data_IF_046279514381
#
_entry.id   IF_046279514381
#
_cell.length_a   1.000
_cell.length_b   1.000
_cell.length_c   1.000
_cell.angle_alpha   90.00
_cell.angle_beta   90.00
_cell.angle_gamma   90.00
#
_symmetry.space_group_name_H-M   'P 1'
#
loop_
_entity.id
_entity.type
_entity.pdbx_description
1 polymer ?
#
# COMPACT_ATOMS: atom_id res chain seq x y z
N UNK A 1 0.30 -24.99 29.97
CA UNK A 1 0.29 -24.96 28.33
C UNK A 1 -0.17 -23.55 27.40
N UNK A 2 -0.13 -22.81 28.19
CA UNK A 2 -0.59 -21.54 27.46
C UNK A 2 0.95 -20.35 26.93
N UNK A 3 1.87 -20.53 27.32
CA UNK A 3 2.48 -19.40 27.66
C UNK A 3 3.89 -19.59 26.10
N UNK A 4 3.90 -21.16 26.01
CA UNK A 4 4.84 -21.63 24.73
C UNK A 4 4.20 -20.87 23.42
N UNK A 5 2.71 -21.40 23.65
CA UNK A 5 1.90 -20.91 22.10
C UNK A 5 1.81 -19.68 21.95
N UNK A 6 1.80 -18.63 22.50
CA UNK A 6 2.00 -17.24 22.40
C UNK A 6 3.16 -16.89 22.36
N UNK A 7 4.59 -17.58 23.14
CA UNK A 7 5.22 -17.51 22.55
C UNK A 7 5.75 -17.65 20.84
N UNK A 8 5.45 -19.16 20.59
CA UNK A 8 5.48 -19.43 19.23
C UNK A 8 4.67 -18.56 18.48
N UNK A 9 3.97 -17.83 18.64
CA UNK A 9 2.86 -17.27 17.77
C UNK A 9 3.23 -15.84 17.72
N UNK A 10 3.67 -15.50 18.82
CA UNK A 10 4.72 -14.05 18.81
C UNK A 10 6.01 -13.84 18.07
N UNK A 11 6.88 -14.96 17.80
CA UNK A 11 8.00 -14.98 17.40
C UNK A 11 7.71 -15.14 15.57
N UNK A 12 6.56 -16.31 15.11
CA UNK A 12 6.42 -16.05 14.02
C UNK A 12 5.73 -15.01 13.03
N UNK A 13 5.20 -14.46 14.32
CA UNK A 13 4.42 -13.24 13.72
C UNK A 13 5.66 -11.96 13.26
N UNK A 14 6.63 -12.06 13.97
CA UNK A 14 7.90 -11.25 14.23
C UNK A 14 8.22 -11.53 13.00
N UNK A 15 8.35 -12.63 12.95
CA UNK A 15 9.42 -13.18 11.65
C UNK A 15 8.99 -12.75 10.13
N UNK A 16 7.23 -12.96 10.15
CA UNK A 16 6.52 -12.54 8.98
C UNK A 16 6.49 -11.36 8.58
N UNK A 17 6.52 -10.33 9.65
CA UNK A 17 6.89 -9.11 9.67
C UNK A 17 7.99 -8.67 8.60
N UNK A 18 9.01 -8.96 9.33
CA UNK A 18 11.01 -8.76 8.90
C UNK A 18 10.83 -9.17 7.43
N UNK A 19 10.05 -10.40 7.45
CA UNK A 19 10.00 -10.99 5.87
C UNK A 19 9.30 -10.02 4.82
N UNK A 20 7.86 -9.69 5.34
CA UNK A 20 6.93 -8.72 4.55
C UNK A 20 7.88 -7.03 4.18
N UNK A 21 8.78 -7.01 5.54
CA UNK A 21 9.39 -5.81 4.84
C UNK A 21 10.01 -5.82 4.10
N UNK A 22 11.26 -6.80 4.25
CA UNK A 22 12.51 -7.26 3.36
C UNK A 22 12.04 -7.28 2.15
N UNK A 23 11.53 -8.07 1.63
CA UNK A 23 10.40 -8.30 0.18
C UNK A 23 9.82 -6.89 0.11
N UNK A 24 9.34 -5.97 0.70
CA UNK A 24 8.92 -4.92 -0.21
C UNK A 24 9.91 -4.19 -0.31
N UNK A 25 11.27 -4.06 0.38
CA UNK A 25 12.50 -3.22 -0.11
C UNK A 25 12.98 -4.06 -0.91
N UNK A 26 12.94 -4.82 -1.03
CA UNK A 26 13.73 -5.67 -2.45
C UNK A 26 12.90 -5.23 -3.93
N UNK A 27 11.69 -5.44 -3.52
CA UNK A 27 10.42 -5.04 -4.98
C UNK A 27 10.66 -4.01 -5.30
N UNK A 28 11.21 -2.73 -4.37
CA UNK A 28 11.83 -1.54 -4.98
C UNK A 28 12.92 -0.57 -6.04
N UNK A 29 13.78 -2.20 -5.94
CA UNK A 29 14.79 -1.86 -6.54
C UNK A 29 14.74 -2.28 -8.61
N UNK A 30 13.51 -2.86 -8.49
CA UNK A 30 13.20 -3.29 -10.12
C UNK A 30 12.88 -2.44 -10.76
N UNK A 31 12.07 -2.00 -12.33
CA UNK A 31 12.22 -1.05 -12.73
C UNK A 31 10.40 -0.97 -12.70
N UNK A 32 9.81 0.16 -13.02
CA UNK A 32 8.92 0.25 -12.45
C UNK A 32 7.97 -0.51 -13.80
N UNK A 33 6.95 -0.64 -13.99
CA UNK A 33 6.12 -1.42 -15.03
C UNK A 33 4.27 -1.35 -14.73
N UNK A 34 3.65 -0.73 -15.88
CA UNK A 34 2.10 -0.78 -15.87
C UNK A 34 1.13 -1.84 -14.84
N UNK A 35 1.72 -3.04 -14.65
CA UNK A 35 1.05 -4.13 -15.09
C UNK A 35 1.52 -4.12 -13.40
N UNK A 36 2.40 -3.98 -12.58
CA UNK A 36 2.86 -3.60 -11.57
C UNK A 36 2.24 -2.63 -10.70
N UNK A 37 1.87 -1.61 -11.30
CA UNK A 37 1.21 -0.64 -10.71
C UNK A 37 -0.30 -0.91 -10.18
N UNK A 38 -0.87 -1.17 -11.32
CA UNK A 38 -2.25 -1.79 -11.21
C UNK A 38 -2.77 -3.55 -10.62
N UNK A 39 -1.77 -4.01 -10.65
CA UNK A 39 -2.12 -5.01 -9.59
C UNK A 39 -2.22 -5.52 -8.62
N UNK A 40 -1.79 -4.12 -7.36
CA UNK A 40 -1.97 -4.43 -6.15
C UNK A 40 -3.87 -4.22 -5.86
N UNK A 41 -4.40 -3.21 -6.43
CA UNK A 41 -5.58 -2.89 -6.36
C UNK A 41 -6.32 -4.02 -6.47
N UNK A 42 -6.21 -4.82 -7.71
CA UNK A 42 -7.09 -5.90 -7.88
C UNK A 42 -6.93 -7.25 -7.08
N UNK A 43 -5.88 -7.43 -6.46
CA UNK A 43 -5.02 -8.69 -5.54
C UNK A 43 -6.24 -7.88 -4.37
N UNK A 44 -6.87 -6.63 -3.79
CA UNK A 44 -6.17 -6.18 -2.59
C UNK A 44 -8.61 -6.36 -2.81
N UNK A 45 -9.54 -6.34 -3.83
CA UNK A 45 -10.44 -6.42 -4.21
C UNK A 45 -10.82 -7.95 -4.08
N UNK A 46 -10.25 -8.89 -4.08
CA UNK A 46 -10.42 -10.18 -3.93
C UNK A 46 -10.62 -10.07 -1.92
N UNK A 47 -10.58 -9.48 -1.28
CA UNK A 47 -10.41 -8.92 0.23
C UNK A 47 -11.90 -8.45 0.77
N UNK A 48 -12.42 -7.67 -0.47
CA UNK A 48 -14.12 -8.12 -0.52
C UNK A 48 -15.12 -9.15 -0.07
N UNK A 49 -14.17 -10.25 -0.09
CA UNK A 49 -14.91 -11.54 0.34
C UNK A 49 -15.28 -11.65 1.82
N UNK A 50 -14.87 -10.98 2.51
CA UNK A 50 -14.62 -10.77 3.94
C UNK A 50 -15.85 -10.40 4.40
N UNK A 51 -16.83 -9.23 3.73
CA UNK A 51 -17.97 -8.90 3.88
C UNK A 51 -19.60 -9.78 3.59
N UNK A 52 -19.08 -10.87 3.37
CA UNK A 52 -19.67 -12.53 3.63
C UNK A 52 -19.81 -12.62 4.51
N UNK A 53 -19.17 -12.32 5.73
CA UNK A 53 -19.45 -12.22 6.93
C UNK A 53 -19.77 -11.27 7.29
N UNK A 54 -21.17 -11.51 8.46
CA UNK A 54 -22.40 -11.02 9.05
C UNK A 54 -21.23 -9.50 10.00
N UNK A 55 -20.53 -10.56 10.99
CA UNK A 55 -19.38 -9.54 11.59
C UNK A 55 -18.44 -8.24 11.44
N UNK A 56 -18.12 -9.26 9.81
CA UNK A 56 -17.34 -7.88 8.94
C UNK A 56 -17.66 -7.19 8.55
N UNK A 57 -19.09 -7.09 8.72
CA UNK A 57 -19.84 -5.86 7.95
C UNK A 57 -20.15 -4.93 8.68
N UNK A 58 -19.66 -3.78 8.56
CA UNK A 58 -19.35 -2.02 9.00
C UNK A 58 -20.63 -1.42 8.71
N UNK A 59 -21.33 -0.92 9.51
CA UNK A 59 -22.81 -0.07 8.76
C UNK A 59 -22.39 0.94 7.82
N UNK A 60 -23.61 1.14 6.91
CA UNK A 60 -23.53 1.99 5.73
C UNK A 60 -22.70 3.13 5.96
N UNK A 61 -22.58 3.64 7.28
CA UNK A 61 -22.54 5.35 7.07
C UNK A 61 -21.12 5.21 7.33
N UNK A 62 -20.22 4.11 8.46
CA UNK A 62 -18.93 3.98 8.57
C UNK A 62 -18.12 3.74 7.16
N UNK A 63 -18.97 3.10 6.74
CA UNK A 63 -17.89 2.56 4.77
C UNK A 63 -18.00 4.10 4.17
N UNK A 64 -18.97 5.00 4.19
CA UNK A 64 -18.58 5.90 3.81
C UNK A 64 -17.37 7.14 4.05
N UNK A 65 -17.95 6.95 5.86
CA UNK A 65 -16.07 7.76 6.24
C UNK A 65 -15.25 7.10 6.27
N UNK A 66 -15.06 5.98 6.00
CA UNK A 66 -13.94 5.11 5.91
C UNK A 66 -13.20 5.18 4.06
N UNK A 67 -13.99 5.16 3.76
CA UNK A 67 -13.89 5.85 2.25
C UNK A 67 -13.54 7.04 2.02
N UNK A 68 -14.09 7.89 2.71
CA UNK A 68 -13.93 9.50 2.13
C UNK A 68 -12.49 9.69 3.33
N UNK A 69 -12.10 9.32 4.57
CA UNK A 69 -11.12 9.10 4.83
C UNK A 69 -9.73 8.52 4.32
N UNK A 70 -10.08 7.25 3.07
CA UNK A 70 -8.97 7.26 2.51
C UNK A 70 -8.74 7.39 1.37
N UNK A 71 -9.99 8.33 1.20
CA UNK A 71 -9.39 9.22 -0.44
C UNK A 71 -8.85 10.71 0.18
N UNK A 72 -8.97 11.42 1.14
CA UNK A 72 -8.27 12.09 1.65
C UNK A 72 -6.36 11.77 1.89
N UNK A 73 -6.63 10.91 2.50
CA UNK A 73 -5.09 10.03 2.51
C UNK A 73 -4.67 9.79 1.24
N UNK A 74 -5.25 9.16 0.30
CA UNK A 74 -4.88 9.02 -1.10
C UNK A 74 -3.73 10.32 -1.86
N UNK A 75 -4.70 11.72 -1.25
CA UNK A 75 -4.19 13.48 -1.87
C UNK A 75 -2.71 13.03 -1.44
N UNK A 76 -2.06 13.07 -0.01
CA UNK A 76 -1.13 13.01 0.54
C UNK A 76 0.05 11.73 -0.14
N UNK A 77 -0.11 10.64 -0.30
CA UNK A 77 0.18 9.86 -1.11
C UNK A 77 0.31 9.97 -2.64
N UNK A 78 -0.18 10.70 -3.55
CA UNK A 78 -0.30 11.12 -4.67
C UNK A 78 1.28 12.02 -4.79
N UNK A 79 0.82 13.22 -3.64
CA UNK A 79 1.47 14.04 -3.47
C UNK A 79 3.43 13.50 -3.41
N UNK A 80 2.99 12.73 -2.91
CA UNK A 80 4.77 12.07 -1.55
C UNK A 80 5.17 11.28 -2.99
N UNK A 81 4.48 10.65 -4.00
CA UNK A 81 5.09 9.88 -4.80
C UNK A 81 5.55 10.85 -5.98
N UNK A 82 6.72 10.56 -6.12
CA UNK A 82 7.47 10.78 -7.56
C UNK A 82 7.72 9.89 -8.49
N UNK A 83 8.39 9.92 -9.89
CA UNK A 83 8.90 8.77 -10.28
C UNK A 83 10.43 9.33 -11.02
N UNK A 84 11.31 8.42 -11.33
CA UNK A 84 12.81 9.10 -11.33
C UNK A 84 13.39 8.30 -12.58
N UNK A 85 13.34 8.74 -13.47
CA UNK A 85 14.34 8.41 -14.78
C UNK A 85 15.46 7.53 -14.62
N UNK A 86 16.06 6.22 -14.48
CA UNK A 86 17.57 6.22 -14.36
C UNK A 86 17.84 5.30 -15.14
N UNK A 87 18.99 5.30 -16.29
CA UNK A 87 19.33 4.60 -17.29
C UNK A 87 18.27 4.06 -18.26
N UNK A 88 17.25 4.74 -18.71
CA UNK A 88 16.12 4.34 -19.91
C UNK A 88 15.40 3.77 -18.85
N UNK A 89 15.04 3.79 -17.64
CA UNK A 89 14.37 2.96 -17.19
C UNK A 89 13.29 4.02 -16.58
N UNK A 90 12.36 3.67 -15.73
CA UNK A 90 11.38 4.73 -14.72
C UNK A 90 11.19 4.02 -13.73
N UNK A 91 11.33 4.36 -12.85
CA UNK A 91 11.64 3.76 -11.12
C UNK A 91 10.62 4.73 -10.30
N UNK A 92 10.18 4.20 -9.41
CA UNK A 92 9.06 5.02 -8.43
C UNK A 92 10.46 5.49 -7.45
N UNK A 93 10.11 6.32 -7.25
CA UNK A 93 10.60 7.04 -5.27
C UNK A 93 10.02 6.54 -4.60
N UNK A 94 10.64 6.15 -3.74
CA UNK A 94 9.49 5.68 -2.50
C UNK A 94 8.73 6.93 -2.21
N UNK A 95 7.21 7.03 -1.40
CA UNK A 95 6.69 7.83 -0.77
C UNK A 95 7.03 7.40 0.39
N UNK A 96 7.59 7.79 1.50
CA UNK A 96 7.68 8.27 2.72
C UNK A 96 6.20 7.90 3.62
N UNK A 97 5.64 8.92 2.72
CA UNK A 97 3.99 9.14 3.68
C UNK A 97 3.30 7.48 3.33
N UNK A 98 3.75 6.75 2.52
CA UNK A 98 3.34 5.48 2.72
C UNK A 98 3.29 4.43 3.74
N UNK A 99 4.47 4.81 4.27
CA UNK A 99 5.04 3.97 5.65
C UNK A 99 4.42 4.69 6.79
N UNK A 100 4.72 6.55 6.43
CA UNK A 100 3.88 6.83 8.01
C UNK A 100 2.68 6.33 8.00
N UNK A 101 1.17 6.44 7.07
CA UNK A 101 -0.11 6.26 6.88
C UNK A 101 -0.08 4.55 7.60
N UNK A 102 1.00 3.21 7.25
CA UNK A 102 0.62 2.00 7.46
C UNK A 102 0.76 1.92 8.49
N UNK A 103 1.93 2.84 9.51
CA UNK A 103 2.07 2.95 10.75
C UNK A 103 1.27 3.51 11.90
N UNK A 104 0.77 4.73 11.47
CA UNK A 104 -0.29 5.37 12.10
C UNK A 104 -1.73 4.71 11.74
N UNK A 105 -1.56 3.67 10.89
CA UNK A 105 -3.17 2.94 10.52
C UNK A 105 -3.35 2.11 11.82
N UNK A 106 -1.74 1.37 11.52
CA UNK A 106 -1.26 0.46 13.35
C UNK A 106 -1.64 0.81 14.26
N UNK A 107 -0.95 1.67 14.68
CA UNK A 107 -0.88 2.86 15.80
C UNK A 107 -2.35 2.96 16.22
N UNK A 108 -3.18 4.01 15.64
CA UNK A 108 -4.52 3.97 15.70
C UNK A 108 -5.66 2.69 15.79
N UNK A 109 -5.23 1.80 15.25
CA UNK A 109 -5.73 0.42 15.30
C UNK A 109 -5.69 -0.04 16.83
N UNK A 110 -4.25 -0.05 17.30
CA UNK A 110 -3.61 -0.92 18.68
C UNK A 110 -4.76 0.43 19.88
N UNK A 111 -4.36 1.93 19.38
CA UNK A 111 -5.35 3.02 20.42
C UNK A 111 -6.69 2.88 20.43
N UNK A 112 -7.21 2.46 19.49
CA UNK A 112 -9.25 2.06 19.04
C UNK A 112 -9.73 0.89 20.04
N UNK A 113 -8.61 0.42 19.81
CA UNK A 113 -8.82 -1.69 20.70
C UNK A 113 -8.62 -1.23 22.08
N UNK A 114 -7.64 -0.46 22.37
CA UNK A 114 -7.24 -0.01 24.13
C UNK A 114 -8.21 0.96 24.76
N UNK A 115 -8.49 2.00 23.78
CA UNK A 115 -9.70 2.86 24.58
C UNK A 115 -11.64 2.53 24.45
N UNK A 116 -11.61 1.65 23.23
CA UNK A 116 -13.18 1.14 23.14
C UNK A 116 -13.66 -0.08 23.85
N UNK A 117 -12.63 -0.84 24.18
CA UNK A 117 -12.70 -2.11 24.85
C UNK A 117 -13.57 -2.82 23.89
N UNK A 118 -14.45 -3.71 24.18
CA UNK A 118 -14.71 -5.21 23.57
C UNK A 118 -16.17 -4.58 22.71
N UNK A 119 -16.46 -3.52 22.85
CA UNK A 119 -17.76 -2.82 22.52
C UNK A 119 -17.43 -2.94 20.34
N UNK A 120 -16.32 -3.04 19.86
CA UNK A 120 -16.49 -3.15 18.77
C UNK A 120 -15.93 -4.52 18.09
N UNK A 121 -16.68 -5.32 17.17
CA UNK A 121 -16.14 -6.38 16.90
C UNK A 121 -15.25 -6.35 16.26
N UNK A 122 -14.01 -7.12 16.30
CA UNK A 122 -12.79 -7.22 16.07
C UNK A 122 -12.75 -7.29 14.23
N UNK A 123 -13.98 -8.34 14.05
CA UNK A 123 -13.96 -8.13 12.17
C UNK A 123 -14.64 -7.16 12.04
N UNK A 124 -15.44 -6.49 12.24
CA UNK A 124 -16.11 -5.27 12.29
C UNK A 124 -15.33 -3.85 11.61
N UNK A 125 -14.09 -3.81 12.76
CA UNK A 125 -12.73 -2.92 12.77
C UNK A 125 -11.89 -3.16 11.31
N UNK A 126 -11.73 -4.68 11.20
CA UNK A 126 -10.85 -4.72 10.26
C UNK A 126 -11.52 -4.43 8.75
N UNK A 127 -12.88 -4.81 8.47
CA UNK A 127 -14.01 -4.24 7.61
C UNK A 127 -13.28 -3.08 7.68
N UNK A 128 -13.83 -1.79 8.64
CA UNK A 128 -13.32 -0.67 8.12
C UNK A 128 -12.05 -0.50 7.65
N UNK A 129 -11.03 -0.62 8.50
CA UNK A 129 -9.73 -0.04 8.10
C UNK A 129 -9.40 -1.43 6.37
N UNK A 130 -9.85 -1.79 5.94
CA UNK A 130 -9.77 -2.43 4.73
C UNK A 130 -10.19 -1.16 3.71
N UNK A 131 -11.65 -0.63 4.24
CA UNK A 131 -12.65 0.03 3.48
C UNK A 131 -11.52 1.43 3.11
N UNK A 132 -10.79 1.59 4.08
CA UNK A 132 -10.09 3.07 4.31
C UNK A 132 -9.13 2.36 3.59
N UNK A 133 -8.28 1.54 3.66
CA UNK A 133 -6.78 1.27 2.44
C UNK A 133 -7.08 0.83 1.02
N UNK A 134 -8.26 0.74 0.73
CA UNK A 134 -9.27 0.50 -0.50
C UNK A 134 -9.36 1.42 -1.35
N UNK A 135 -9.59 2.79 0.22
CA UNK A 135 -10.24 4.20 -0.61
C UNK A 135 -8.83 4.85 -1.03
N UNK A 136 -7.87 4.47 -0.21
CA UNK A 136 -6.58 5.10 -0.39
C UNK A 136 -5.77 4.85 -1.70
N UNK A 137 -5.79 3.73 -1.83
CA UNK A 137 -4.91 2.40 -2.85
C UNK A 137 -5.87 2.99 -4.51
N UNK A 138 -6.69 3.27 -4.58
CA UNK A 138 -7.07 3.41 -5.78
C UNK A 138 -7.13 4.52 -6.75
N UNK A 139 -7.49 5.86 -5.73
CA UNK A 139 -6.68 7.17 -6.71
C UNK A 139 -4.76 7.07 -6.81
N UNK A 140 -4.46 6.93 -5.79
CA UNK A 140 -3.40 6.46 -5.76
C UNK A 140 -2.69 5.76 -6.60
N UNK A 141 -2.86 4.89 -7.09
CA UNK A 141 -2.37 3.75 -8.31
C UNK A 141 -3.42 4.47 -9.16
N UNK A 142 -4.06 4.54 -9.87
CA UNK A 142 -4.85 5.83 -10.81
C UNK A 142 -3.25 6.68 -11.31
N UNK A 143 -3.04 7.44 -10.21
CA UNK A 143 -2.42 8.96 -10.37
C UNK A 143 -1.15 8.31 -11.05
N UNK A 144 0.01 7.36 -9.76
CA UNK A 144 1.07 6.57 -10.65
C UNK A 144 0.52 6.11 -11.96
N UNK A 145 -0.52 5.52 -12.51
CA UNK A 145 -0.65 5.16 -13.75
C UNK A 145 -0.44 5.87 -14.67
N UNK A 146 -1.20 6.82 -14.53
CA UNK A 146 -1.22 8.34 -15.15
C UNK A 146 0.64 9.21 -15.44
N UNK A 147 0.75 8.98 -14.57
CA UNK A 147 2.26 9.64 -14.24
C UNK A 147 3.14 8.69 -15.30
N UNK A 148 3.39 7.34 -14.90
CA UNK A 148 3.99 6.45 -15.61
C UNK A 148 3.49 6.69 -17.16
N UNK A 149 2.11 6.42 -17.60
CA UNK A 149 1.95 6.59 -19.28
C UNK A 149 2.76 7.40 -19.68
N UNK A 150 2.62 8.98 -18.74
CA UNK A 150 3.24 10.24 -19.90
C UNK A 150 4.84 10.35 -19.38
N UNK A 151 5.62 9.67 -18.90
CA UNK A 151 6.97 9.51 -18.70
C UNK A 151 7.19 8.42 -19.99
N UNK A 152 6.75 7.38 -19.53
CA UNK A 152 6.70 6.37 -20.75
C UNK A 152 6.91 7.17 -22.40
N UNK A 153 5.15 7.95 -22.73
CA UNK A 153 4.90 8.60 -23.88
C UNK A 153 6.75 9.97 -24.19
N UNK A 154 6.80 10.24 -23.11
CA UNK A 154 8.29 11.55 -23.12
C UNK A 154 9.56 10.37 -23.74
N UNK A 155 9.87 9.32 -23.07
CA UNK A 155 11.06 8.43 -23.30
C UNK A 155 10.58 7.89 -25.02
N UNK A 156 9.51 7.92 -25.57
CA UNK A 156 9.21 7.54 -26.92
C UNK A 156 9.37 8.27 -27.49
N UNK A 157 9.09 9.58 -27.54
CA UNK A 157 9.05 10.97 -27.75
C UNK A 157 10.36 11.76 -28.30
N UNK A 158 11.05 11.67 -27.39
CA UNK A 158 12.52 12.26 -27.27
C UNK A 158 13.53 10.99 -26.36
N UNK A 159 13.91 10.18 -27.21
CA UNK A 159 14.67 9.30 -27.09
C UNK A 159 16.32 9.94 -26.31
N UNK A 160 16.55 9.62 -24.99
CA UNK A 160 17.91 9.80 -24.08
C UNK A 160 19.10 10.54 -25.01
N UNK A 161 19.53 11.16 -25.26
CA UNK A 161 20.60 11.46 -26.36
C UNK A 161 21.72 10.13 -25.63
N UNK A 162 22.21 8.94 -26.67
CA UNK A 162 22.55 7.69 -26.06
C UNK A 162 24.22 8.11 -25.59
N UNK A 163 23.99 8.41 -24.27
CA UNK A 163 25.73 8.48 -23.46
C UNK A 163 26.26 7.40 -23.87
N UNK A 164 26.98 7.55 -24.94
CA UNK A 164 28.40 6.62 -25.30
C UNK A 164 29.60 6.70 -24.01
N UNK A 165 28.90 5.89 -23.52
CA UNK A 165 29.84 5.37 -22.03
C UNK A 165 31.10 4.62 -22.88
N UNK A 166 32.08 5.68 -22.34
CA UNK A 166 33.44 4.50 -23.71
C UNK A 166 33.62 3.35 -22.74
N UNK A 167 33.68 2.42 -23.13
CA UNK A 167 33.98 1.27 -22.58
C UNK A 167 35.25 1.04 -22.02
N UNK A 168 34.91 1.08 -20.57
CA UNK A 168 36.39 0.83 -19.73
C UNK A 168 37.28 -0.05 -20.18
N UNK A 169 38.21 0.01 -20.70
CA UNK A 169 39.59 -0.80 -21.05
C UNK A 169 39.86 -1.29 -19.84
#
# INVERSE_FOLDING_TARGET
>A
MSDTYILLSTIGAAIMATLAIIIRLKATKRPASAKKIILPPIFMSTGFLMFLYEPARPAWWQVIEALAVGMIFSILLIKTSNFEIKRNQIYLKRSKAFAFILVGLLVARITFKLIIGDAVQFEELAGMFFLLAYGMIIPWRISMYRSYRKLEAELINNPPKKIIVPAET
#
